data_IF_403154342486
#
_entry.id   IF_403154342486
#
_cell.length_a   1.000
_cell.length_b   1.000
_cell.length_c   1.000
_cell.angle_alpha   90.00
_cell.angle_beta   90.00
_cell.angle_gamma   90.00
#
_symmetry.space_group_name_H-M   'P 1'
#
loop_
_entity.id
_entity.type
_entity.pdbx_description
1 polymer ?
#
# COMPACT_ATOMS: atom_id res chain seq x y z
N UNK A 1 23.12 -3.22 17.78
CA UNK A 1 24.27 -3.28 17.16
C UNK A 1 24.00 -4.89 16.06
N UNK A 2 22.97 -5.85 16.19
CA UNK A 2 22.96 -7.19 15.63
C UNK A 2 21.87 -6.54 13.98
N UNK A 3 21.46 -5.48 14.18
CA UNK A 3 20.65 -5.20 12.80
C UNK A 3 21.24 -4.32 12.12
N UNK A 4 22.62 -3.85 12.08
CA UNK A 4 23.36 -3.89 10.95
C UNK A 4 24.93 -4.48 10.33
N UNK A 5 24.67 -5.42 11.66
CA UNK A 5 25.13 -6.77 11.15
C UNK A 5 25.07 -7.80 10.12
N UNK A 6 23.46 -7.55 10.09
CA UNK A 6 22.58 -8.42 8.91
C UNK A 6 22.42 -7.87 7.46
N UNK A 7 22.32 -6.48 7.50
CA UNK A 7 22.44 -5.92 6.35
C UNK A 7 23.87 -5.91 5.34
N UNK A 8 24.97 -5.98 6.16
CA UNK A 8 26.34 -6.34 5.79
C UNK A 8 26.28 -7.48 5.56
N UNK A 9 25.98 -8.76 5.81
CA UNK A 9 26.13 -9.89 5.63
C UNK A 9 25.01 -10.42 4.76
N UNK A 10 23.55 -9.89 4.53
CA UNK A 10 23.60 -9.69 3.03
C UNK A 10 23.79 -9.22 2.15
N UNK A 11 24.66 -8.19 1.88
CA UNK A 11 25.49 -7.62 1.19
C UNK A 11 26.81 -8.18 0.78
N UNK A 12 27.74 -9.14 1.63
CA UNK A 12 28.37 -9.89 1.74
C UNK A 12 28.54 -10.99 0.84
N UNK A 13 26.93 -11.65 0.79
CA UNK A 13 27.07 -12.79 0.22
C UNK A 13 27.00 -13.18 -1.61
N UNK A 14 26.85 -11.71 -1.85
CA UNK A 14 26.48 -11.61 -3.04
C UNK A 14 27.89 -11.89 -4.12
N UNK A 15 27.81 -12.56 -5.01
CA UNK A 15 28.37 -13.65 -5.96
C UNK A 15 27.91 -14.35 -7.31
N UNK A 16 26.91 -14.29 -6.92
CA UNK A 16 26.03 -14.67 -8.21
C UNK A 16 24.89 -14.50 -9.03
N UNK A 17 25.36 -14.29 -9.75
CA UNK A 17 24.30 -13.48 -11.01
C UNK A 17 23.42 -14.59 -11.45
N UNK A 18 21.70 -14.01 -11.07
CA UNK A 18 20.85 -14.80 -11.71
C UNK A 18 20.53 -15.01 -12.94
N UNK A 19 20.87 -16.40 -13.27
CA UNK A 19 20.90 -17.13 -14.82
C UNK A 19 19.53 -16.81 -15.73
N UNK A 20 18.29 -16.52 -14.24
CA UNK A 20 17.15 -16.53 -15.19
C UNK A 20 16.84 -15.10 -15.86
N UNK A 21 17.32 -13.95 -15.37
CA UNK A 21 16.99 -12.03 -15.74
C UNK A 21 18.05 -12.43 -16.70
N UNK A 22 19.24 -12.99 -16.88
CA UNK A 22 20.26 -13.07 -17.67
C UNK A 22 19.44 -13.63 -19.00
N UNK A 23 18.26 -13.68 -19.32
CA UNK A 23 17.46 -13.91 -20.25
C UNK A 23 16.27 -12.70 -20.64
N UNK A 24 15.81 -12.16 -19.45
CA UNK A 24 15.36 -11.01 -19.74
C UNK A 24 15.81 -9.88 -20.33
N UNK A 25 15.42 -9.26 -21.55
CA UNK A 25 15.99 -8.22 -21.97
C UNK A 25 15.58 -6.77 -21.51
N UNK A 26 15.98 -5.90 -21.31
CA UNK A 26 15.21 -4.19 -20.87
C UNK A 26 14.98 -3.49 -22.19
N UNK A 27 14.29 -3.46 -22.53
CA UNK A 27 13.88 -2.47 -24.03
C UNK A 27 14.33 -0.75 -23.11
N UNK A 28 15.34 -0.37 -23.86
CA UNK A 28 15.33 1.47 -23.25
C UNK A 28 14.76 1.77 -24.38
N UNK A 29 13.92 2.74 -24.39
CA UNK A 29 13.28 3.90 -25.18
C UNK A 29 13.28 5.05 -24.32
N UNK A 30 13.90 5.49 -25.36
CA UNK A 30 14.71 7.31 -25.17
C UNK A 30 13.76 7.96 -25.76
N UNK A 31 13.08 9.14 -24.95
CA UNK A 31 11.97 9.66 -25.37
C UNK A 31 12.78 11.19 -24.71
N UNK A 32 13.34 12.02 -24.95
CA UNK A 32 13.49 13.53 -24.59
C UNK A 32 12.41 14.12 -24.32
N UNK A 33 12.43 14.93 -23.16
CA UNK A 33 11.77 15.78 -22.95
C UNK A 33 11.34 16.33 -21.49
N UNK A 34 11.73 17.66 -20.94
CA UNK A 34 11.71 18.50 -19.98
C UNK A 34 10.72 18.21 -19.01
N UNK A 35 10.69 17.43 -17.86
CA UNK A 35 9.07 17.22 -17.07
C UNK A 35 9.82 18.46 -15.96
N UNK A 36 10.30 19.37 -15.22
CA UNK A 36 10.40 19.83 -13.92
C UNK A 36 10.34 18.89 -12.80
N UNK A 37 10.98 18.55 -12.19
CA UNK A 37 10.82 18.07 -10.64
C UNK A 37 10.62 16.37 -11.38
N UNK A 38 11.49 15.40 -12.15
CA UNK A 38 10.42 14.28 -11.91
C UNK A 38 11.69 13.43 -10.97
N UNK A 39 10.75 12.22 -10.39
CA UNK A 39 11.61 11.83 -9.63
C UNK A 39 11.58 10.39 -10.34
N UNK A 40 12.10 9.57 -10.51
CA UNK A 40 12.31 8.39 -10.91
C UNK A 40 13.35 7.34 -10.23
N UNK A 41 13.34 6.06 -10.46
CA UNK A 41 14.05 5.29 -9.97
C UNK A 41 14.74 4.34 -10.94
N UNK A 42 15.85 4.97 -10.59
CA UNK A 42 17.55 4.84 -11.34
C UNK A 42 18.34 3.39 -11.60
N UNK A 43 18.20 2.71 -10.35
CA UNK A 43 18.92 1.21 -9.83
C UNK A 43 17.91 0.62 -9.10
N UNK A 44 18.03 -0.62 -9.66
CA UNK A 44 17.48 -1.57 -8.47
C UNK A 44 18.01 -2.79 -7.85
N UNK A 45 18.03 -3.22 -6.55
CA UNK A 45 18.79 -4.40 -6.61
C UNK A 45 17.95 -5.02 -5.76
N UNK A 46 17.94 -6.47 -5.55
CA UNK A 46 17.02 -7.27 -5.30
C UNK A 46 18.28 -8.47 -4.65
N UNK A 47 17.61 -9.15 -3.41
CA UNK A 47 18.70 -10.25 -3.13
C UNK A 47 17.43 -11.53 -2.36
N UNK A 48 17.55 -12.67 -2.53
CA UNK A 48 16.52 -13.58 -1.98
C UNK A 48 15.00 -12.94 -2.49
N UNK A 49 14.19 -12.39 -2.93
CA UNK A 49 12.97 -11.67 -3.31
C UNK A 49 12.29 -12.87 -4.27
N UNK A 50 11.56 -13.37 -3.80
CA UNK A 50 10.44 -14.05 -4.09
C UNK A 50 11.32 -15.41 -4.98
N UNK A 51 11.16 -15.11 -6.68
CA UNK A 51 12.21 -16.43 -7.38
C UNK A 51 13.05 -16.01 -7.59
N UNK A 52 14.10 -14.67 -7.62
CA UNK A 52 15.05 -13.90 -7.48
C UNK A 52 16.23 -14.28 -6.37
N UNK A 53 17.31 -14.90 -6.94
CA UNK A 53 18.28 -14.93 -6.20
C UNK A 53 19.22 -13.17 -5.74
N UNK A 54 19.40 -13.02 -6.65
CA UNK A 54 20.04 -11.71 -6.94
C UNK A 54 20.21 -11.48 -8.52
N UNK A 55 19.58 -9.80 -7.80
CA UNK A 55 18.86 -8.97 -9.47
C UNK A 55 19.28 -7.57 -8.92
N UNK A 56 20.60 -7.33 -10.57
CA UNK A 56 20.98 -5.78 -10.36
C UNK A 56 20.22 -5.05 -11.83
N UNK A 57 19.59 -4.19 -11.51
CA UNK A 57 19.11 -3.69 -12.83
C UNK A 57 19.89 -2.01 -13.09
N UNK A 58 19.87 -1.37 -14.05
CA UNK A 58 20.13 -0.07 -14.06
C UNK A 58 18.88 0.48 -15.19
N UNK A 59 17.93 1.19 -14.97
CA UNK A 59 16.88 1.49 -15.31
C UNK A 59 16.91 3.06 -15.92
N UNK A 60 16.13 3.31 -16.80
CA UNK A 60 15.99 4.36 -18.01
C UNK A 60 15.29 5.64 -17.43
N UNK A 61 15.39 6.59 -18.08
CA UNK A 61 14.42 7.71 -17.12
C UNK A 61 12.85 7.59 -17.92
N UNK A 62 12.71 6.93 -18.82
CA UNK A 62 10.94 7.00 -18.80
C UNK A 62 10.71 5.24 -19.49
N UNK A 63 10.49 4.62 -19.83
CA UNK A 63 10.03 3.29 -20.07
C UNK A 63 10.89 2.09 -20.21
N UNK A 64 10.46 1.45 -19.30
CA UNK A 64 11.49 0.32 -18.85
C UNK A 64 10.51 -1.32 -19.10
N UNK A 65 10.59 -1.61 -20.41
CA UNK A 65 10.47 -2.62 -20.31
C UNK A 65 11.15 -4.28 -20.20
N UNK A 66 9.99 -5.27 -19.42
CA UNK A 66 11.07 -6.54 -19.06
C UNK A 66 10.17 -7.79 -19.66
N UNK A 67 11.17 -8.17 -20.48
CA UNK A 67 10.79 -9.76 -21.44
C UNK A 67 11.61 -11.05 -21.10
N UNK A 68 10.83 -11.97 -21.28
CA UNK A 68 11.41 -12.93 -21.55
C UNK A 68 10.10 -14.20 -20.64
N UNK A 69 10.23 -15.79 -20.68
CA UNK A 69 9.45 -16.68 -20.38
C UNK A 69 8.54 -15.94 -19.51
N UNK A 70 7.58 -16.98 -19.34
CA UNK A 70 6.53 -17.55 -18.02
C UNK A 70 7.47 -17.64 -17.01
N UNK A 71 7.50 -17.30 -15.98
CA UNK A 71 7.96 -17.85 -14.60
C UNK A 71 8.86 -16.66 -14.07
N UNK A 72 9.98 -16.02 -15.45
CA UNK A 72 11.23 -15.85 -15.42
C UNK A 72 11.03 -14.46 -14.02
N UNK A 73 10.02 -13.89 -13.54
CA UNK A 73 10.23 -13.37 -12.71
C UNK A 73 9.36 -11.54 -12.59
N UNK A 74 9.23 -11.54 -13.82
CA UNK A 74 9.12 -9.90 -14.61
C UNK A 74 7.89 -9.50 -13.54
N UNK A 75 7.00 -9.71 -13.21
CA UNK A 75 6.21 -9.07 -12.57
C UNK A 75 6.13 -9.23 -10.29
N UNK A 76 8.02 -10.23 -10.65
CA UNK A 76 8.22 -10.41 -8.96
C UNK A 76 8.96 -8.87 -9.36
N UNK A 77 9.93 -8.48 -10.32
CA UNK A 77 10.97 -6.82 -10.10
C UNK A 77 9.60 -6.16 -10.47
N UNK A 78 8.46 -5.90 -10.89
CA UNK A 78 7.55 -5.06 -10.89
C UNK A 78 7.25 -4.66 -9.11
N UNK A 79 6.31 -5.92 -8.72
CA UNK A 79 6.18 -5.57 -7.28
C UNK A 79 7.30 -5.25 -6.01
N UNK A 80 9.02 -5.62 -6.40
CA UNK A 80 9.86 -5.13 -6.05
C UNK A 80 9.98 -3.47 -5.94
N UNK A 81 9.67 -2.91 -7.29
CA UNK A 81 9.37 -1.61 -7.07
C UNK A 81 8.00 -1.25 -5.89
N UNK A 82 7.08 -1.82 -6.08
CA UNK A 82 6.02 -1.30 -5.66
C UNK A 82 6.20 -1.72 -3.96
N UNK A 83 7.08 -2.47 -3.64
CA UNK A 83 7.70 -2.90 -2.40
C UNK A 83 8.15 -1.75 -1.79
N UNK A 84 9.34 -0.96 -2.73
CA UNK A 84 9.67 -0.14 -2.30
C UNK A 84 9.17 1.35 -1.80
N UNK A 85 8.39 1.62 -2.60
CA UNK A 85 6.70 2.91 -2.18
C UNK A 85 6.28 2.63 -1.30
N UNK A 86 5.82 1.23 -1.30
CA UNK A 86 4.52 1.58 -0.07
C UNK A 86 4.76 0.38 1.35
N UNK A 87 6.42 0.00 1.15
CA UNK A 87 7.14 -0.91 1.94
C UNK A 87 6.09 -2.04 2.08
N UNK A 88 5.70 -2.58 1.16
CA UNK A 88 4.96 -3.67 1.51
C UNK A 88 4.10 -4.68 0.05
N UNK A 89 4.47 -5.54 -0.38
CA UNK A 89 3.88 -6.12 -1.82
C UNK A 89 2.80 -5.96 -2.11
N UNK A 90 2.78 -6.22 -3.41
CA UNK A 90 1.26 -5.56 -4.44
C UNK A 90 0.64 -6.99 -4.12
N UNK A 91 1.59 -8.12 -4.56
CA UNK A 91 1.10 -9.63 -4.89
C UNK A 91 0.39 -10.06 -3.53
N UNK A 92 1.40 -9.74 -2.50
CA UNK A 92 1.48 -10.61 -0.95
C UNK A 92 1.67 -9.65 -0.69
N UNK A 93 1.15 -9.58 0.51
CA UNK A 93 0.92 -7.92 1.88
C UNK A 93 1.29 -8.85 2.79
N UNK A 94 1.86 -10.35 2.77
CA UNK A 94 2.62 -10.91 4.27
C UNK A 94 4.20 -11.23 3.72
N UNK A 95 4.72 -10.01 4.12
CA UNK A 95 6.51 -9.84 4.04
C UNK A 95 7.15 -11.29 4.53
N UNK A 96 6.79 -12.35 5.14
CA UNK A 96 7.23 -13.57 4.98
C UNK A 96 7.48 -13.99 4.25
N UNK A 97 6.53 -14.10 2.99
CA UNK A 97 6.07 -14.57 1.87
C UNK A 97 6.93 -14.33 0.57
N UNK A 98 7.18 -13.31 0.69
CA UNK A 98 8.09 -12.33 -0.56
C UNK A 98 9.70 -13.48 0.07
N UNK A 99 10.29 -13.78 0.85
CA UNK A 99 11.58 -14.48 1.27
C UNK A 99 11.33 -15.68 0.07
N UNK A 100 12.97 -15.12 -0.54
CA UNK A 100 12.64 -16.34 -1.76
C UNK A 100 13.06 -18.00 -0.97
N UNK A 101 12.53 -18.92 -1.37
CA UNK A 101 11.82 -20.13 -0.91
C UNK A 101 13.18 -21.50 -0.16
N UNK A 102 13.75 -21.75 0.54
CA UNK A 102 14.81 -22.10 0.85
C UNK A 102 15.89 -21.13 2.09
N UNK A 103 15.45 -19.75 1.51
CA UNK A 103 16.19 -18.61 2.56
C UNK A 103 15.47 -17.99 3.70
N UNK A 104 16.25 -17.21 4.64
CA UNK A 104 15.77 -16.61 5.36
C UNK A 104 15.46 -15.01 5.57
N UNK A 105 15.87 -14.67 4.75
CA UNK A 105 15.23 -13.05 4.78
C UNK A 105 15.65 -12.78 3.01
N UNK A 106 15.40 -11.10 2.84
CA UNK A 106 15.51 -10.75 1.46
C UNK A 106 15.74 -9.12 1.66
N UNK A 107 16.49 -8.58 0.58
CA UNK A 107 16.97 -7.44 0.64
C UNK A 107 15.88 -6.83 -0.75
N UNK A 108 15.43 -5.91 -0.70
CA UNK A 108 15.20 -4.80 -1.61
C UNK A 108 15.52 -3.80 -1.61
N UNK A 109 16.49 -3.34 -2.53
CA UNK A 109 17.06 -1.59 -2.16
C UNK A 109 16.96 -0.98 -4.19
N UNK A 110 16.75 0.26 -3.84
CA UNK A 110 16.55 1.01 -4.62
C UNK A 110 16.87 2.31 -4.70
N UNK A 111 17.51 2.73 -5.66
CA UNK A 111 18.34 4.55 -5.81
C UNK A 111 17.09 5.29 -6.70
N UNK A 112 16.48 6.53 -5.87
CA UNK A 112 15.85 7.04 -6.63
C UNK A 112 16.69 8.70 -6.73
N UNK A 113 16.43 9.18 -8.06
CA UNK A 113 17.11 10.09 -8.96
C UNK A 113 15.51 11.60 -8.74
N UNK A 114 16.08 12.30 -8.13
CA UNK A 114 15.09 13.51 -7.68
C UNK A 114 16.12 14.86 -8.56
N UNK A 115 15.14 15.49 -9.70
CA UNK A 115 15.84 16.12 -10.40
C UNK A 115 15.40 17.51 -9.42
N UNK A 116 16.30 18.37 -8.73
CA UNK A 116 15.91 19.61 -8.21
C UNK A 116 16.59 20.50 -8.69
N UNK A 117 15.97 22.16 -8.57
CA UNK A 117 16.74 23.33 -9.05
C UNK A 117 18.24 23.16 -8.62
N UNK A 118 18.91 22.56 -7.91
CA UNK A 118 20.14 22.48 -7.48
C UNK A 118 21.17 21.38 -8.03
N UNK A 119 20.30 20.93 -8.92
CA UNK A 119 21.07 19.68 -9.91
C UNK A 119 20.39 18.11 -8.99
N UNK A 120 20.59 17.32 -9.91
CA UNK A 120 20.16 16.07 -9.47
C UNK A 120 20.91 15.07 -8.09
N UNK A 121 19.49 14.90 -6.97
CA UNK A 121 19.57 14.51 -5.47
C UNK A 121 19.67 12.58 -5.75
N UNK A 122 20.31 11.81 -4.96
CA UNK A 122 19.85 10.75 -5.04
C UNK A 122 19.51 10.00 -3.65
N UNK A 123 18.02 9.49 -3.41
CA UNK A 123 17.59 8.84 -2.63
C UNK A 123 18.25 7.27 -2.30
N UNK A 124 18.75 6.40 -2.01
CA UNK A 124 18.90 5.04 -1.59
C UNK A 124 17.72 4.64 -0.46
N UNK A 125 16.85 4.09 -1.16
CA UNK A 125 15.60 3.33 -0.33
C UNK A 125 15.91 2.01 -0.02
N UNK A 126 16.11 1.17 0.88
CA UNK A 126 16.49 -0.27 1.59
C UNK A 126 15.67 -0.82 2.87
N UNK A 127 14.85 -1.66 1.61
CA UNK A 127 13.71 -2.81 2.79
C UNK A 127 14.17 -4.15 2.58
N UNK A 128 14.56 -4.40 3.91
CA UNK A 128 15.24 -6.04 4.64
C UNK A 128 13.87 -6.44 5.75
N UNK A 129 13.74 -7.91 5.29
CA UNK A 129 12.88 -8.72 5.82
C UNK A 129 13.76 -9.60 6.23
N UNK A 130 13.84 -10.57 7.46
CA UNK A 130 13.71 -11.65 7.92
C UNK A 130 13.19 -12.22 8.74
N UNK A 131 12.62 -13.19 8.66
CA UNK A 131 11.68 -14.42 9.29
C UNK A 131 12.04 -13.96 10.94
N UNK A 132 11.05 -13.91 11.70
CA UNK A 132 10.29 -13.64 13.14
C UNK A 132 11.62 -12.30 12.90
N UNK A 133 11.27 -11.48 12.27
CA UNK A 133 12.20 -10.08 12.38
C UNK A 133 11.11 -9.00 12.29
N UNK A 134 11.29 -7.95 12.66
CA UNK A 134 10.27 -6.57 12.29
C UNK A 134 11.47 -6.43 11.30
N UNK A 135 10.35 -6.06 10.16
CA UNK A 135 10.89 -5.47 9.20
C UNK A 135 12.07 -4.08 9.27
N UNK A 136 12.93 -3.92 8.46
CA UNK A 136 13.68 -2.75 8.70
C UNK A 136 13.59 -1.51 7.11
N UNK A 137 13.69 -0.69 7.34
CA UNK A 137 13.61 0.04 6.24
C UNK A 137 14.50 1.34 6.43
N UNK A 138 15.49 1.72 5.62
CA UNK A 138 16.05 2.82 5.10
C UNK A 138 16.00 3.23 4.43
N UNK A 139 16.22 4.72 4.31
CA UNK A 139 16.56 5.92 3.39
C UNK A 139 18.01 6.44 3.96
N UNK A 140 18.92 6.42 2.94
CA UNK A 140 20.05 6.83 2.68
C UNK A 140 20.84 6.38 4.56
N UNK A 141 21.21 5.10 4.39
CA UNK A 141 21.44 4.58 5.55
C UNK A 141 20.83 4.64 6.87
N UNK A 142 19.90 5.46 7.06
CA UNK A 142 18.88 6.02 8.31
C UNK A 142 17.49 4.89 8.22
N UNK A 143 17.46 4.25 9.30
CA UNK A 143 16.51 3.33 9.48
C UNK A 143 15.20 4.58 9.85
N UNK A 144 13.89 4.29 9.18
CA UNK A 144 12.83 4.71 9.88
C UNK A 144 11.99 4.54 11.38
N UNK A 145 12.23 5.32 11.90
CA UNK A 145 11.40 5.24 13.52
C UNK A 145 9.98 4.50 12.91
N UNK A 146 8.67 5.29 12.12
CA UNK A 146 7.78 4.79 11.72
C UNK A 146 7.58 4.22 10.40
N UNK A 147 7.29 2.86 10.23
CA UNK A 147 7.08 2.78 8.68
C UNK A 147 6.34 3.70 7.78
N UNK A 148 4.54 4.37 8.30
CA UNK A 148 4.26 5.11 7.93
C UNK A 148 5.06 6.26 7.38
N UNK A 149 6.06 6.82 7.88
CA UNK A 149 6.37 7.89 7.42
C UNK A 149 7.17 7.66 5.94
N UNK A 150 7.64 6.79 5.82
CA UNK A 150 7.88 6.52 4.37
C UNK A 150 6.93 6.65 3.48
N UNK A 151 5.38 6.12 3.44
CA UNK A 151 4.43 6.32 2.54
C UNK A 151 4.09 7.29 2.16
N UNK A 152 4.14 7.64 0.62
CA UNK A 152 3.98 9.05 -0.12
C UNK A 152 5.47 9.43 -0.45
N UNK A 153 6.11 9.24 0.29
CA UNK A 153 7.66 9.77 0.07
C UNK A 153 8.04 9.44 -1.44
N UNK A 154 7.66 8.46 -2.10
CA UNK A 154 7.99 7.63 -3.30
C UNK A 154 6.72 7.13 -3.79
N UNK A 155 6.04 8.08 -4.23
CA UNK A 155 4.80 7.46 -5.12
C UNK A 155 4.39 6.50 -6.33
N UNK A 156 3.66 5.55 -5.98
CA UNK A 156 4.19 4.40 -6.96
C UNK A 156 2.55 3.78 -7.31
N UNK A 157 2.29 3.91 -8.50
CA UNK A 157 0.79 3.21 -9.24
C UNK A 157 1.34 1.78 -9.65
N UNK A 158 0.42 1.11 -9.74
CA UNK A 158 0.93 -0.85 -10.19
C UNK A 158 -0.37 -1.02 -10.58
N UNK A 159 -0.38 -1.50 -11.92
CA UNK A 159 -1.87 -2.25 -12.56
C UNK A 159 -1.46 -3.71 -12.67
N UNK A 160 -2.34 -4.42 -12.64
CA UNK A 160 -2.51 -5.91 -13.20
C UNK A 160 -4.11 -6.56 -13.50
N UNK A 161 -3.33 -7.57 -14.29
CA UNK A 161 -4.85 -8.01 -14.87
C UNK A 161 -5.96 -8.10 -14.20
N UNK A 162 -5.15 -8.70 -12.92
CA UNK A 162 -5.63 -8.92 -11.57
C UNK A 162 -6.68 -7.98 -10.81
N UNK A 163 -6.43 -6.38 -11.36
CA UNK A 163 -7.43 -5.08 -10.68
C UNK A 163 -8.42 -5.62 -10.64
N UNK A 164 -9.18 -6.07 -12.10
CA UNK A 164 -10.63 -6.40 -12.05
C UNK A 164 -11.21 -6.89 -10.81
N UNK A 165 -10.32 -7.47 -10.06
CA UNK A 165 -11.49 -7.32 -8.53
C UNK A 165 -11.79 -6.11 -8.24
N UNK A 166 -11.32 -5.14 -8.51
CA UNK A 166 -12.04 -4.08 -7.53
C UNK A 166 -13.20 -3.47 -8.14
N UNK A 167 -13.95 -4.14 -9.72
CA UNK A 167 -14.97 -3.91 -10.00
C UNK A 167 -16.04 -5.07 -9.82
N UNK A 168 -15.32 -6.53 -9.78
CA UNK A 168 -16.00 -7.84 -9.76
C UNK A 168 -16.32 -8.23 -8.42
N UNK A 169 -15.38 -7.76 -6.78
CA UNK A 169 -15.21 -8.60 -6.17
C UNK A 169 -16.01 -7.06 -4.83
N UNK A 170 -15.94 -7.66 -3.52
CA UNK A 170 -16.65 -7.05 -2.30
C UNK A 170 -15.61 -5.69 -2.27
N UNK A 171 -16.42 -4.69 -1.20
CA UNK A 171 -16.21 -3.32 -0.77
C UNK A 171 -14.94 -2.87 -0.54
N UNK A 172 -14.25 -4.08 0.55
CA UNK A 172 -13.15 -4.98 1.09
C UNK A 172 -11.96 -3.89 -0.03
N UNK A 173 -11.97 -4.87 -0.82
CA UNK A 173 -10.73 -4.62 -2.31
C UNK A 173 -10.90 -3.04 -2.45
N UNK A 174 -12.25 -2.19 -2.89
CA UNK A 174 -12.15 -0.98 -3.07
C UNK A 174 -11.78 -0.01 -2.32
N UNK A 175 -12.10 -0.15 -0.59
CA UNK A 175 -11.44 0.15 0.05
C UNK A 175 -10.23 0.46 0.35
N UNK A 176 -9.60 -0.74 0.40
CA UNK A 176 -7.91 -0.75 0.18
C UNK A 176 -7.32 0.00 -0.80
N UNK A 177 -8.01 0.16 -1.88
CA UNK A 177 -7.31 1.07 -2.82
C UNK A 177 -7.62 2.64 -2.92
N UNK A 178 -8.46 3.04 -2.51
CA UNK A 178 -8.96 4.30 -2.04
C UNK A 178 -7.85 4.54 -0.60
N UNK A 179 -7.80 3.94 0.09
CA UNK A 179 -6.97 4.18 1.42
C UNK A 179 -5.41 4.45 1.09
N UNK A 180 -5.16 3.34 -0.02
CA UNK A 180 -3.85 3.17 -0.49
C UNK A 180 -3.30 4.48 -1.03
N UNK A 181 -4.16 4.91 -1.72
CA UNK A 181 -4.56 6.07 -3.06
C UNK A 181 -4.16 7.36 -2.56
N UNK A 182 -4.92 7.64 -1.25
CA UNK A 182 -4.89 8.89 -0.12
C UNK A 182 -3.60 8.80 0.57
N UNK A 183 -3.54 7.63 1.24
CA UNK A 183 -2.33 7.50 1.70
C UNK A 183 -1.02 8.31 1.04
N UNK A 184 -1.17 7.93 0.04
CA UNK A 184 -0.30 7.95 -0.62
C UNK A 184 1.01 9.71 -0.48
N UNK A 185 -0.45 10.60 -0.87
CA UNK A 185 -0.47 12.22 -1.04
C UNK A 185 -1.25 12.87 0.59
N UNK A 186 -1.44 12.28 1.58
CA UNK A 186 -2.73 12.09 2.58
C UNK A 186 -1.55 12.40 3.63
N UNK A 187 -0.48 12.83 4.38
CA UNK A 187 -0.10 11.82 5.41
C UNK A 187 -1.30 11.47 6.99
N UNK A 188 -2.07 12.79 6.74
CA UNK A 188 -2.89 13.41 8.32
C UNK A 188 -3.95 12.31 7.78
N UNK A 189 -4.14 11.90 6.72
CA UNK A 189 -5.35 10.44 6.49
C UNK A 189 -4.97 9.24 7.06
N UNK A 190 -3.53 9.05 6.48
CA UNK A 190 -3.34 7.96 7.29
C UNK A 190 -2.92 7.44 8.60
N UNK A 191 -2.54 8.46 9.02
CA UNK A 191 -2.38 8.41 10.63
C UNK A 191 -3.80 8.12 11.38
N UNK A 192 -4.76 9.24 10.67
CA UNK A 192 -6.54 8.63 11.10
C UNK A 192 -7.03 7.31 10.81
N UNK A 193 -6.45 7.08 9.43
CA UNK A 193 -7.15 5.54 9.30
C UNK A 193 -6.13 4.81 10.11
N UNK A 194 -5.02 4.77 10.60
CA UNK A 194 -4.45 3.87 11.48
C UNK A 194 -5.00 3.94 12.56
N UNK A 195 -5.13 5.31 13.21
CA UNK A 195 -6.14 5.38 14.79
C UNK A 195 -7.11 4.24 14.88
N UNK A 196 -8.04 5.15 13.59
CA UNK A 196 -9.42 4.06 13.74
C UNK A 196 -9.38 2.70 13.52
N UNK A 197 -8.73 2.48 12.72
CA UNK A 197 -8.13 0.90 12.43
C UNK A 197 -7.94 0.13 13.88
N UNK A 198 -6.64 0.65 14.28
CA UNK A 198 -6.57 0.17 15.94
C UNK A 198 -7.62 0.52 16.97
N UNK A 199 -8.52 1.37 17.14
CA UNK A 199 -9.83 1.92 17.86
C UNK A 199 -11.12 0.60 17.64
N UNK A 200 -11.07 0.04 16.67
CA UNK A 200 -11.82 -0.77 15.61
C UNK A 200 -11.69 -2.41 16.25
N UNK A 201 -10.14 -2.04 16.06
CA UNK A 201 -9.73 -3.56 16.59
C UNK A 201 -10.01 -3.72 18.14
N UNK A 202 -9.81 -2.75 19.27
CA UNK A 202 -9.84 -2.74 20.39
C UNK A 202 -11.33 -3.09 20.91
N UNK A 203 -12.50 -2.25 20.08
CA UNK A 203 -13.73 -2.12 20.40
C UNK A 203 -14.13 -3.56 20.15
N UNK A 204 -13.67 -4.49 19.03
CA UNK A 204 -13.83 -5.60 18.46
C UNK A 204 -13.37 -6.78 19.55
N UNK A 205 -12.65 -6.42 19.88
CA UNK A 205 -11.48 -7.18 20.80
C UNK A 205 -12.86 -7.39 22.38
N UNK A 206 -12.83 -5.92 22.92
CA UNK A 206 -14.40 -5.54 24.00
C UNK A 206 -15.64 -6.80 23.92
N UNK A 207 -15.91 -6.40 22.49
CA UNK A 207 -17.20 -6.99 22.09
C UNK A 207 -16.98 -8.90 22.04
N UNK A 208 -15.97 -9.87 21.68
CA UNK A 208 -15.62 -10.44 21.82
C UNK A 208 -16.05 -11.45 23.37
N UNK A 209 -14.87 -10.14 24.17
CA UNK A 209 -14.73 -10.49 25.41
C UNK A 209 -16.20 -10.60 26.33
N UNK A 210 -16.78 -9.67 25.82
CA UNK A 210 -18.29 -9.40 26.49
C UNK A 210 -19.05 -10.71 26.27
N UNK A 211 -18.92 -11.76 25.12
CA UNK A 211 -19.66 -12.46 24.54
C UNK A 211 -19.13 -13.81 25.31
N UNK A 212 -17.81 -13.70 25.19
CA UNK A 212 -16.30 -14.73 26.30
C UNK A 212 -17.48 -15.16 27.58
N UNK A 213 -17.60 -14.15 28.05
CA UNK A 213 -18.00 -13.60 29.61
C UNK A 213 -18.99 -13.67 29.77
N UNK A 214 -20.07 -13.80 28.86
CA UNK A 214 -21.52 -13.47 28.68
C UNK A 214 -22.08 -12.11 29.87
N UNK A 215 -21.09 -11.37 29.66
CA UNK A 215 -21.65 -9.86 30.33
C UNK A 215 -21.96 -9.10 29.09
N UNK A 216 -22.64 -7.96 29.55
CA UNK A 216 -22.59 -6.63 28.58
C UNK A 216 -22.18 -5.09 29.45
N UNK A 217 -21.18 -4.42 28.86
CA UNK A 217 -21.32 -2.98 29.82
C UNK A 217 -21.06 -1.71 28.76
N UNK A 218 -22.23 -1.10 28.75
CA UNK A 218 -22.44 0.19 27.18
C UNK A 218 -21.39 1.22 27.84
N UNK A 219 -21.04 1.09 29.00
CA UNK A 219 -20.33 1.97 29.37
C UNK A 219 -18.47 1.87 29.15
N UNK A 220 -18.18 0.72 29.14
CA UNK A 220 -16.70 0.07 28.27
C UNK A 220 -16.63 0.69 27.11
N UNK A 221 -17.92 0.44 25.98
CA UNK A 221 -17.74 0.73 25.11
C UNK A 221 -17.63 2.16 24.70
N UNK A 222 -18.71 3.32 25.35
CA UNK A 222 -18.23 4.81 25.37
C UNK A 222 -17.68 4.97 24.95
N UNK A 223 -16.22 4.84 25.64
CA UNK A 223 -14.52 5.63 25.11
C UNK A 223 -14.44 5.52 23.97
N UNK A 224 -14.48 3.96 23.64
CA UNK A 224 -14.17 3.46 21.48
C UNK A 224 -15.50 4.42 20.87
N UNK A 225 -16.28 4.20 21.19
CA UNK A 225 -16.92 5.06 20.40
C UNK A 225 -16.92 6.59 20.09
N UNK A 226 -16.54 7.15 20.99
CA UNK A 226 -16.81 8.59 21.09
C UNK A 226 -14.99 8.87 20.60
N UNK A 227 -14.05 8.00 20.36
CA UNK A 227 -12.88 8.42 19.90
C UNK A 227 -13.14 8.33 18.69
N UNK A 228 -13.73 7.04 17.83
CA UNK A 228 -14.30 6.36 16.67
C UNK A 228 -14.96 7.71 15.86
N UNK A 229 -15.56 8.24 16.26
CA UNK A 229 -16.79 9.03 15.79
C UNK A 229 -15.92 10.63 14.88
N UNK A 230 -15.15 11.10 15.89
CA UNK A 230 -14.09 12.31 14.67
C UNK A 230 -13.52 11.66 13.82
N UNK A 231 -12.80 10.87 13.91
CA UNK A 231 -11.56 9.91 13.03
C UNK A 231 -12.25 9.40 12.02
N UNK A 232 -13.60 8.68 12.22
CA UNK A 232 -14.72 8.05 10.90
C UNK A 232 -15.09 9.69 10.13
N UNK A 233 -15.26 10.83 10.81
CA UNK A 233 -15.98 11.58 9.95
C UNK A 233 -15.43 12.30 8.99
N UNK A 234 -14.01 12.22 9.92
CA UNK A 234 -12.65 13.01 8.66
C UNK A 234 -12.34 12.33 7.90
N UNK A 235 -12.08 10.71 7.72
CA UNK A 235 -11.65 9.78 6.71
C UNK A 235 -12.60 10.25 6.02
N UNK A 236 -13.58 9.81 6.15
CA UNK A 236 -15.23 9.77 5.42
C UNK A 236 -15.35 10.94 4.60
N UNK A 237 -15.19 12.21 4.87
CA UNK A 237 -14.98 13.48 4.23
C UNK A 237 -14.16 13.99 3.58
N UNK A 238 -12.71 12.64 3.17
CA UNK A 238 -11.22 12.98 2.78
C UNK A 238 -11.84 11.70 1.21
N UNK A 239 -12.54 10.84 1.62
CA UNK A 239 -12.89 10.09 0.85
C UNK A 239 -13.56 10.45 -0.01
N UNK A 240 -15.01 11.33 0.27
CA UNK A 240 -15.93 12.10 -0.58
C UNK A 240 -14.94 12.67 -1.78
N UNK A 241 -14.32 13.54 -0.91
CA UNK A 241 -13.39 15.02 -1.79
C UNK A 241 -12.82 14.29 -3.05
N UNK A 242 -12.06 12.91 -2.47
CA UNK A 242 -11.01 12.09 -3.42
C UNK A 242 -11.93 11.54 -4.06
N UNK A 243 -13.09 11.27 -4.06
CA UNK A 243 -14.29 10.89 -5.19
C UNK A 243 -14.72 12.01 -6.31
N UNK A 244 -15.08 12.77 -5.39
CA UNK A 244 -15.46 14.32 -6.25
C UNK A 244 -14.02 14.41 -7.40
N UNK A 245 -13.34 14.51 -6.70
CA UNK A 245 -11.66 15.08 -7.32
C UNK A 245 -11.52 14.08 -8.60
N UNK A 246 -11.68 12.46 -8.31
CA UNK A 246 -10.86 11.39 -9.18
C UNK A 246 -12.66 11.27 -10.09
N UNK A 247 -13.85 11.37 -9.69
CA UNK A 247 -14.83 10.71 -10.78
C UNK A 247 -14.49 11.75 -12.26
N UNK A 248 -14.40 13.20 -12.49
CA UNK A 248 -14.07 13.31 -14.12
C UNK A 248 -13.11 13.12 -14.22
N UNK A 249 -11.95 12.67 -13.77
CA UNK A 249 -10.79 12.03 -14.72
C UNK A 249 -11.11 10.71 -14.94
N UNK A 250 -11.94 9.87 -13.87
CA UNK A 250 -12.42 8.14 -14.73
C UNK A 250 -13.40 8.31 -15.55
N UNK A 251 -14.29 9.69 -15.94
CA UNK A 251 -15.04 9.53 -16.69
C UNK A 251 -14.20 9.79 -17.75
N UNK A 252 -13.31 10.90 -18.22
CA UNK A 252 -12.85 10.93 -19.41
C UNK A 252 -12.06 10.04 -20.02
N UNK A 253 -10.92 9.48 -19.15
CA UNK A 253 -10.61 8.11 -19.85
C UNK A 253 -11.64 7.14 -20.06
N UNK A 254 -12.13 6.52 -19.34
CA UNK A 254 -13.90 5.87 -19.80
C UNK A 254 -13.98 6.16 -21.07
N UNK A 255 -14.89 7.48 -21.31
CA UNK A 255 -14.71 7.82 -22.66
C UNK A 255 -14.01 7.14 -23.70
N UNK A 256 -12.87 7.79 -23.32
CA UNK A 256 -11.88 7.41 -24.34
C UNK A 256 -11.55 6.02 -24.76
N UNK A 257 -11.93 5.24 -23.83
CA UNK A 257 -11.52 4.02 -24.30
C UNK A 257 -12.75 3.30 -24.61
N UNK A 258 -13.85 4.07 -24.37
CA UNK A 258 -15.25 3.31 -24.84
C UNK A 258 -16.17 3.65 -26.24
N UNK A 259 -15.36 4.74 -26.75
CA UNK A 259 -15.55 5.62 -27.89
C UNK A 259 -16.65 6.49 -27.20
N UNK A 260 -17.23 6.62 -26.65
CA UNK A 260 -18.31 7.29 -25.94
C UNK A 260 -19.81 6.68 -26.39
N UNK A 261 -19.20 5.59 -25.76
CA UNK A 261 -21.08 4.68 -26.20
C UNK A 261 -21.52 4.05 -24.57
N UNK A 262 -20.61 4.19 -23.63
CA UNK A 262 -21.23 3.96 -22.40
C UNK A 262 -20.74 5.55 -21.61
N UNK A 263 -21.48 5.26 -20.83
CA UNK A 263 -21.58 6.33 -19.38
C UNK A 263 -21.28 5.32 -18.64
N UNK A 264 -20.23 6.32 -17.62
CA UNK A 264 -20.04 5.69 -15.87
C UNK A 264 -20.09 6.96 -15.20
N UNK A 265 -20.73 6.66 -13.94
CA UNK A 265 -20.41 7.22 -12.69
C UNK A 265 -19.83 6.38 -11.10
N UNK A 266 -19.19 7.31 -10.16
CA UNK A 266 -19.28 6.61 -9.12
C UNK A 266 -19.57 7.17 -7.84
N UNK A 267 -20.20 6.09 -7.08
CA UNK A 267 -21.22 6.99 -5.85
C UNK A 267 -20.78 6.16 -4.58
N UNK A 268 -20.14 7.21 -3.58
CA UNK A 268 -19.61 6.75 -2.47
C UNK A 268 -21.18 6.05 -1.87
N UNK A 269 -20.87 4.90 -1.30
CA UNK A 269 -21.90 4.29 -0.25
C UNK A 269 -21.47 4.17 1.32
N UNK A 270 -21.97 4.62 2.12
CA UNK A 270 -21.46 5.05 3.58
C UNK A 270 -22.25 5.49 4.19
N UNK A 271 -22.36 4.98 5.70
CA UNK A 271 -23.10 4.77 6.25
C UNK A 271 -22.44 6.01 7.80
N UNK A 272 -21.54 6.46 7.03
CA UNK A 272 -20.70 7.58 8.23
C UNK A 272 -21.02 9.16 7.68
N UNK A 273 -21.70 9.76 8.10
CA UNK A 273 -22.34 11.47 7.38
C UNK A 273 -21.91 12.07 8.84
N UNK A 274 -21.31 13.17 8.60
CA UNK A 274 -21.02 14.33 10.06
C UNK A 274 -21.77 14.62 10.74
N UNK A 275 -21.95 14.71 12.42
CA UNK A 275 -22.82 14.60 13.29
C UNK A 275 -23.89 13.36 13.55
N UNK A 276 -24.01 12.41 12.35
CA UNK A 276 -25.17 11.33 12.70
C UNK A 276 -24.12 9.64 13.04
N UNK A 277 -22.47 9.74 12.84
CA UNK A 277 -22.57 8.50 13.05
C UNK A 277 -22.21 8.06 14.50
N UNK A 278 -21.97 8.90 15.50
CA UNK A 278 -22.45 8.62 16.69
C UNK A 278 -23.60 7.61 17.16
N UNK A 279 -24.54 8.42 16.45
CA UNK A 279 -25.88 7.80 17.00
C UNK A 279 -26.16 6.62 15.97
N UNK A 280 -25.30 6.19 14.84
CA UNK A 280 -25.35 5.05 14.12
C UNK A 280 -24.44 4.08 15.11
N UNK A 281 -23.50 4.38 15.70
CA UNK A 281 -23.14 3.27 16.76
C UNK A 281 -23.98 2.92 17.78
N UNK A 282 -24.37 3.14 18.35
CA UNK A 282 -25.27 3.23 19.28
C UNK A 282 -26.38 2.34 18.65
N UNK A 283 -27.26 3.07 17.80
CA UNK A 283 -28.21 1.71 17.44
C UNK A 283 -27.55 0.48 16.76
N UNK A 284 -26.51 0.53 16.32
CA UNK A 284 -25.69 -0.81 16.23
C UNK A 284 -25.49 -1.50 17.07
N UNK A 285 -25.62 -1.00 18.30
CA UNK A 285 -24.79 -1.89 19.39
C UNK A 285 -25.45 -3.33 19.93
N UNK A 286 -26.94 -3.46 19.44
CA UNK A 286 -27.74 -4.90 19.49
C UNK A 286 -27.07 -5.77 18.98
N UNK A 287 -26.91 -5.03 17.37
CA UNK A 287 -26.30 -5.87 16.19
C UNK A 287 -24.62 -6.53 16.36
N UNK A 288 -23.43 -5.55 16.91
CA UNK A 288 -22.55 -5.62 17.22
C UNK A 288 -22.27 -6.61 18.24
N UNK A 289 -23.12 -6.96 19.34
CA UNK A 289 -23.29 -7.93 20.30
C UNK A 289 -23.57 -9.00 19.57
N UNK A 290 -24.53 -9.34 19.46
CA UNK A 290 -24.76 -10.56 18.24
C UNK A 290 -23.36 -11.14 17.42
N UNK A 291 -23.04 -10.18 16.62
CA UNK A 291 -21.86 -10.67 15.90
C UNK A 291 -20.45 -10.62 16.73
N UNK A 292 -20.51 -9.90 17.64
CA UNK A 292 -19.58 -9.97 18.11
C UNK A 292 -18.42 -9.19 17.35
N UNK A 293 -18.30 -7.87 16.93
CA UNK A 293 -17.93 -7.00 15.78
C UNK A 293 -18.56 -6.05 15.45
N UNK A 294 -17.78 -4.83 15.30
CA UNK A 294 -18.68 -3.29 14.58
C UNK A 294 -19.26 -3.54 13.52
N UNK A 295 -20.27 -3.31 13.69
CA UNK A 295 -21.11 -3.79 12.26
C UNK A 295 -21.27 -2.04 11.39
N UNK A 296 -20.76 -1.02 11.55
CA UNK A 296 -21.31 0.44 11.32
C UNK A 296 -20.08 1.10 11.11
N UNK A 297 -19.57 1.91 10.23
CA UNK A 297 -18.19 2.74 10.05
C UNK A 297 -17.75 2.79 8.69
N UNK A 298 -16.38 3.21 8.66
CA UNK A 298 -15.85 3.71 7.22
C UNK A 298 -15.42 2.31 6.95
N UNK A 299 -15.25 0.91 7.36
CA UNK A 299 -14.73 -0.17 7.55
C UNK A 299 -16.02 -0.75 6.55
N UNK A 300 -16.89 -0.57 6.40
CA UNK A 300 -17.99 -0.31 6.00
C UNK A 300 -18.61 0.17 4.76
N UNK A 301 -17.95 1.05 4.60
CA UNK A 301 -18.12 2.64 2.86
C UNK A 301 -17.65 0.77 1.57
N UNK A 302 -18.34 1.56 0.81
CA UNK A 302 -18.32 0.72 -0.24
C UNK A 302 -18.25 2.13 -1.76
N UNK A 303 -17.52 1.58 -2.62
CA UNK A 303 -17.90 2.95 -4.37
C UNK A 303 -18.44 1.76 -4.71
N UNK A 304 -19.54 2.19 -5.38
CA UNK A 304 -20.85 1.87 -6.79
C UNK A 304 -20.43 2.05 -7.96
N UNK A 305 -20.12 1.25 -8.98
CA UNK A 305 -19.71 1.81 -10.68
C UNK A 305 -21.20 1.67 -11.08
#
# INVERSE_FOLDING_TARGET
>A
MVRDSQLKTLHAASASRDPLLQRAKIAKVNESENNPMSMRLSRLQLLDFKNHAEVELDLCSHVNCFLGDNGAGKTNVLDAVHYLGNAKGYFNPIDSQNIRHGREAFLVEGTFSLDSADGEELDRVACAVAKGQKKLLKRNGKAYGKLADHVGRYPVVMIAPADAVLVLEGSEVRRKWMDMVISQYDRPYLDRLMQYQHLVQQRNNLLRYFAENRTWDEDQLAPWDERMVPLAEEISAERARFLEEFEPEFKRIHHGLCGGKEDVSLARVSLVETGSFGKALMEARANDRRLRRSTVGIHKDDIDF
#
